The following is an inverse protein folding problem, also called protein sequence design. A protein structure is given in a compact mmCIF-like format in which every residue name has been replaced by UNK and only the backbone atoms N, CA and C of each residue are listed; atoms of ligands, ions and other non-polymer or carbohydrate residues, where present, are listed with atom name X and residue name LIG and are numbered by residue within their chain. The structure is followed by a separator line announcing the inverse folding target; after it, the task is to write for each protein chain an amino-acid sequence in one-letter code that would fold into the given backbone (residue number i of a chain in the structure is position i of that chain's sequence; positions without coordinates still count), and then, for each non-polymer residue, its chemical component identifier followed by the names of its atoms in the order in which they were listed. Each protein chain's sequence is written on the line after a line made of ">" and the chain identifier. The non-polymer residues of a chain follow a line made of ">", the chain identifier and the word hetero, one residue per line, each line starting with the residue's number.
data_IF_049722513426
#
_entry.id   IF_049722513426
#
_cell.length_a   1.000
_cell.length_b   1.000
_cell.length_c   1.000
_cell.angle_alpha   90.00
_cell.angle_beta   90.00
_cell.angle_gamma   90.00
#
_symmetry.space_group_name_H-M   'P 1'
#
loop_
_entity.id
_entity.type
_entity.pdbx_description
1 polymer ?
#
# COMPACT_ATOMS: atom_id res chain seq x y z
N UNK A 1 -3.66 -56.14 17.35
CA UNK A 1 -4.18 -56.69 16.09
C UNK A 1 -5.56 -55.53 16.13
N UNK A 2 -5.72 -54.44 15.53
CA UNK A 2 -6.42 -53.68 15.44
C UNK A 2 -7.03 -53.64 13.70
N UNK A 3 -8.37 -54.19 13.17
CA UNK A 3 -8.74 -54.58 12.17
C UNK A 3 -8.90 -53.39 11.28
N UNK A 4 -8.88 -53.20 10.54
CA UNK A 4 -8.78 -52.42 8.94
C UNK A 4 -9.92 -52.61 8.04
N UNK A 5 -10.79 -51.76 8.15
CA UNK A 5 -12.41 -51.52 7.98
C UNK A 5 -12.29 -51.29 6.20
N UNK A 6 -12.31 -52.32 5.11
CA UNK A 6 -12.28 -51.83 3.89
C UNK A 6 -13.48 -51.33 3.18
N UNK A 7 -13.07 -49.89 2.90
CA UNK A 7 -14.26 -49.30 2.30
C UNK A 7 -14.26 -49.75 0.76
N UNK A 8 -15.97 -50.51 0.84
CA UNK A 8 -16.30 -51.19 -0.60
C UNK A 8 -16.88 -50.40 -1.45
N UNK A 9 -16.02 -50.08 -2.65
CA UNK A 9 -16.90 -48.50 -3.46
C UNK A 9 -17.99 -49.15 -4.54
N UNK A 10 -19.03 -49.36 -4.60
CA UNK A 10 -20.22 -50.00 -5.57
C UNK A 10 -19.13 -48.85 -7.22
N UNK A 11 -19.80 -50.23 -8.61
CA UNK A 11 -19.44 -49.39 -9.93
C UNK A 11 -20.49 -48.41 -10.24
N UNK A 12 -21.35 -47.81 -9.30
CA UNK A 12 -21.91 -46.41 -9.55
C UNK A 12 -21.29 -45.45 -9.04
N UNK A 13 -20.50 -45.64 -7.94
CA UNK A 13 -19.84 -44.41 -7.88
C UNK A 13 -20.47 -43.98 -6.36
N UNK A 14 -21.54 -44.72 -5.54
CA UNK A 14 -22.07 -44.41 -4.33
C UNK A 14 -21.57 -44.74 -2.88
N UNK A 15 -20.91 -44.71 -2.29
CA UNK A 15 -20.01 -45.26 -0.63
C UNK A 15 -21.66 -45.42 0.43
N UNK A 16 -21.71 -46.95 0.61
CA UNK A 16 -22.11 -47.05 1.29
C UNK A 16 -21.16 -47.29 2.93
N UNK A 17 -22.13 -46.61 4.19
CA UNK A 17 -21.14 -46.92 4.97
C UNK A 17 -22.67 -47.95 6.09
N UNK A 18 -21.76 -48.34 6.30
CA UNK A 18 -22.68 -49.78 7.28
C UNK A 18 -22.34 -48.78 9.10
N UNK A 19 -23.43 -47.89 9.52
CA UNK A 19 -23.30 -47.59 10.06
C UNK A 19 -24.63 -48.39 11.29
N UNK A 20 -23.84 -49.00 11.77
CA UNK A 20 -23.85 -49.98 13.02
C UNK A 20 -23.80 -48.90 14.51
N UNK A 21 -24.86 -48.56 14.99
CA UNK A 21 -25.38 -47.83 16.41
C UNK A 21 -24.38 -46.94 17.15
N UNK A 22 -25.29 -45.76 17.48
CA UNK A 22 -25.12 -45.22 18.77
C UNK A 22 -26.67 -44.28 19.37
N UNK A 23 -26.59 -44.94 20.44
CA UNK A 23 -28.33 -44.27 20.72
C UNK A 23 -28.20 -43.27 22.30
N UNK A 24 -29.51 -42.58 21.96
CA UNK A 24 -30.12 -42.06 22.78
C UNK A 24 -29.75 -40.75 24.00
N UNK A 25 -30.21 -39.80 24.09
CA UNK A 25 -30.28 -38.62 25.25
C UNK A 25 -30.63 -37.27 24.38
N UNK A 26 -32.22 -37.23 24.13
CA UNK A 26 -32.85 -36.95 25.23
C UNK A 26 -32.40 -35.48 26.23
N UNK A 27 -32.98 -34.38 26.05
CA UNK A 27 -32.74 -33.03 27.14
C UNK A 27 -33.95 -32.11 26.50
N UNK A 28 -35.06 -31.75 26.45
CA UNK A 28 -35.91 -30.74 27.48
C UNK A 28 -35.29 -29.06 26.52
N UNK A 29 -36.35 -28.50 25.90
CA UNK A 29 -37.00 -27.50 26.53
C UNK A 29 -37.60 -26.26 25.27
N UNK A 30 -38.58 -26.54 25.38
CA UNK A 30 -39.40 -25.25 24.95
C UNK A 30 -39.70 -24.62 25.85
N UNK A 31 -39.45 -23.19 25.81
CA UNK A 31 -39.29 -22.09 26.73
C UNK A 31 -39.48 -20.57 26.16
N UNK A 32 -40.18 -20.19 25.25
CA UNK A 32 -40.65 -18.78 25.16
C UNK A 32 -41.35 -18.35 26.37
N UNK A 33 -40.50 -17.04 27.27
CA UNK A 33 -40.75 -16.52 28.10
C UNK A 33 -40.02 -14.96 28.02
N UNK A 34 -40.31 -13.69 27.83
CA UNK A 34 -39.82 -12.73 28.41
C UNK A 34 -38.69 -12.52 28.45
N UNK A 35 -38.05 -11.69 27.08
CA UNK A 35 -36.78 -10.60 27.60
C UNK A 35 -37.02 -9.52 28.41
N UNK A 36 -37.20 -9.54 29.56
CA UNK A 36 -36.76 -8.66 30.46
C UNK A 36 -35.61 -7.44 29.47
N UNK A 37 -36.33 -6.45 28.86
CA UNK A 37 -35.69 -5.42 29.00
C UNK A 37 -35.25 -4.63 30.14
N UNK A 38 -33.66 -5.24 30.66
CA UNK A 38 -32.67 -4.97 31.45
C UNK A 38 -32.63 -3.80 31.80
N UNK A 39 -33.28 -2.79 32.41
CA UNK A 39 -32.88 -1.32 32.15
C UNK A 39 -31.45 -0.96 32.49
N UNK A 40 -30.99 -0.70 31.42
CA UNK A 40 -29.54 0.27 31.51
C UNK A 40 -29.59 0.98 32.67
N UNK A 41 -28.84 1.02 33.48
CA UNK A 41 -28.28 1.55 34.87
C UNK A 41 -28.12 2.92 34.38
N UNK A 42 -29.34 3.58 34.98
CA UNK A 42 -29.66 5.05 34.23
C UNK A 42 -28.17 5.92 34.82
N UNK A 43 -27.25 6.57 33.86
CA UNK A 43 -26.19 6.77 33.50
C UNK A 43 -26.31 8.22 34.84
N UNK A 44 -25.10 9.24 34.80
CA UNK A 44 -25.26 10.09 35.97
C UNK A 44 -26.40 10.83 35.84
N UNK A 45 -26.82 11.19 36.99
CA UNK A 45 -28.15 12.15 37.07
C UNK A 45 -27.67 13.59 36.90
N UNK A 46 -27.93 13.81 35.54
CA UNK A 46 -28.03 15.36 34.65
C UNK A 46 -27.02 15.38 33.87
N UNK A 47 -27.71 14.06 32.70
CA UNK A 47 -26.91 14.23 31.29
C UNK A 47 -28.65 13.84 30.14
N UNK A 48 -28.53 14.98 30.15
CA UNK A 48 -29.70 14.62 28.71
C UNK A 48 -29.59 13.31 28.03
N UNK A 49 -30.78 13.05 28.35
CA UNK A 49 -31.12 11.38 27.18
C UNK A 49 -30.53 11.80 25.75
N UNK A 50 -30.75 13.12 24.89
CA UNK A 50 -30.39 13.35 23.69
C UNK A 50 -28.62 12.91 23.84
N UNK A 51 -27.72 13.06 24.86
CA UNK A 51 -26.72 12.99 24.58
C UNK A 51 -26.42 11.48 24.37
N UNK A 52 -27.08 10.66 25.31
CA UNK A 52 -26.62 9.20 24.86
C UNK A 52 -27.57 8.85 23.57
N UNK A 53 -28.39 9.06 22.90
CA UNK A 53 -28.70 9.02 21.36
C UNK A 53 -27.68 9.48 20.19
N UNK A 54 -26.96 10.95 20.47
CA UNK A 54 -26.16 10.85 19.65
C UNK A 54 -24.56 10.41 19.78
N UNK A 55 -24.08 9.79 21.00
CA UNK A 55 -23.09 8.91 21.67
C UNK A 55 -23.20 7.54 20.92
N UNK A 56 -24.22 7.19 20.61
CA UNK A 56 -25.33 5.89 20.34
C UNK A 56 -24.86 5.85 18.50
N UNK A 57 -25.57 6.89 18.06
CA UNK A 57 -25.18 7.18 16.65
C UNK A 57 -24.07 7.32 15.63
N UNK A 58 -23.08 7.92 16.88
CA UNK A 58 -21.91 8.46 16.39
C UNK A 58 -20.88 6.97 16.36
N UNK A 59 -20.83 6.12 17.94
CA UNK A 59 -20.54 4.99 17.70
C UNK A 59 -20.95 3.77 16.58
N UNK A 60 -22.24 3.96 16.63
CA UNK A 60 -22.77 3.23 15.32
C UNK A 60 -22.21 3.31 13.84
N UNK A 61 -21.61 5.05 13.64
CA UNK A 61 -21.32 5.53 12.45
C UNK A 61 -19.44 5.00 12.63
N UNK A 62 -19.32 5.23 13.64
CA UNK A 62 -17.57 4.39 13.94
C UNK A 62 -17.63 3.55 13.51
N UNK A 63 -18.46 2.35 14.35
CA UNK A 63 -18.59 0.85 13.72
C UNK A 63 -19.05 0.59 12.67
N UNK A 64 -19.74 0.98 11.93
CA UNK A 64 -19.95 0.96 9.87
C UNK A 64 -19.10 1.25 9.56
N UNK A 65 -18.33 2.56 10.39
CA UNK A 65 -17.25 2.85 9.45
C UNK A 65 -16.00 1.91 9.23
N UNK A 66 -15.74 1.51 10.09
CA UNK A 66 -14.31 0.63 10.53
C UNK A 66 -14.97 -1.16 10.18
N UNK A 67 -16.54 -1.44 9.96
CA UNK A 67 -16.71 -2.68 9.20
C UNK A 67 -16.45 -2.42 7.61
N UNK A 68 -16.81 -1.32 7.36
CA UNK A 68 -16.89 -0.82 5.56
C UNK A 68 -15.38 -0.55 5.43
N UNK A 69 -14.90 0.26 6.21
CA UNK A 69 -13.32 -0.17 5.97
C UNK A 69 -12.22 -1.22 5.82
N UNK A 70 -12.59 -1.94 6.82
CA UNK A 70 -12.75 -3.27 6.87
C UNK A 70 -12.79 -4.21 5.83
N UNK A 71 -14.15 -4.28 5.42
CA UNK A 71 -14.23 -4.88 4.27
C UNK A 71 -13.88 -4.29 2.57
N UNK A 72 -13.76 -3.51 2.60
CA UNK A 72 -13.10 -2.54 1.64
C UNK A 72 -11.93 -3.49 1.07
N UNK A 73 -11.04 -3.53 2.32
CA UNK A 73 -9.55 -3.95 2.37
C UNK A 73 -9.60 -5.61 1.80
N UNK A 74 -10.31 -6.47 1.98
CA UNK A 74 -11.20 -7.86 1.85
C UNK A 74 -11.72 -8.04 0.20
N UNK A 75 -12.73 -6.60 -0.25
CA UNK A 75 -12.99 -6.79 -1.51
C UNK A 75 -11.76 -6.46 -2.42
N UNK A 76 -10.56 -5.77 -2.15
CA UNK A 76 -9.58 -5.50 -2.70
C UNK A 76 -9.26 -6.81 -3.25
N UNK A 77 -8.57 -7.70 -2.36
CA UNK A 77 -7.67 -8.70 -2.12
C UNK A 77 -8.49 -9.62 -2.96
N UNK A 78 -9.86 -9.76 -2.76
CA UNK A 78 -10.59 -11.20 -3.41
C UNK A 78 -11.13 -10.63 -4.82
N UNK A 79 -10.63 -9.11 -5.27
CA UNK A 79 -10.99 -8.40 -6.25
C UNK A 79 -9.94 -8.58 -7.42
N UNK A 80 -8.85 -8.67 -6.77
CA UNK A 80 -7.13 -9.27 -7.40
C UNK A 80 -7.08 -10.41 -7.63
N UNK A 81 -8.04 -11.31 -6.69
CA UNK A 81 -7.83 -13.05 -6.78
C UNK A 81 -8.41 -13.33 -7.90
N UNK A 82 -9.62 -12.78 -8.21
CA UNK A 82 -10.72 -13.27 -9.17
C UNK A 82 -10.45 -12.58 -10.58
N UNK A 83 -9.66 -11.25 -10.58
CA UNK A 83 -9.10 -10.77 -11.50
C UNK A 83 -7.76 -11.62 -12.38
N UNK A 84 -6.82 -12.10 -11.33
CA UNK A 84 -6.34 -13.43 -11.76
C UNK A 84 -6.87 -14.38 -12.61
N UNK A 85 -8.09 -15.25 -11.34
CA UNK A 85 -8.51 -15.75 -12.46
C UNK A 85 -9.54 -16.25 -13.22
N UNK A 86 -9.72 -14.74 -13.88
CA UNK A 86 -10.54 -14.12 -15.21
C UNK A 86 -9.41 -14.19 -16.40
N UNK A 87 -8.45 -14.00 -16.15
CA UNK A 87 -7.42 -13.96 -17.66
C UNK A 87 -6.87 -12.74 -17.58
N UNK A 88 -7.01 -11.65 -17.06
CA UNK A 88 -6.69 -10.43 -17.46
C UNK A 88 -5.26 -10.02 -17.43
N UNK A 89 -4.51 -11.32 -16.03
CA UNK A 89 -3.48 -11.28 -16.45
C UNK A 89 -2.14 -11.44 -17.34
N UNK A 90 -3.14 -12.08 -18.37
CA UNK A 90 -2.38 -12.22 -19.83
C UNK A 90 -3.39 -11.06 -21.41
N UNK A 91 -3.96 -10.22 -20.77
CA UNK A 91 -4.56 -8.74 -21.90
C UNK A 91 -3.15 -7.93 -21.43
N UNK A 92 -1.77 -8.82 -22.72
CA UNK A 92 -0.47 -8.10 -22.40
C UNK A 92 -1.16 -7.07 -23.98
N UNK A 93 -0.60 -5.30 -23.62
CA UNK A 93 -0.10 -4.93 -24.78
C UNK A 93 0.83 -4.54 -25.34
N UNK A 94 1.58 -4.41 -26.33
CA UNK A 94 2.38 -4.00 -26.66
C UNK A 94 3.06 -2.82 -25.96
N UNK A 95 4.19 -2.28 -25.78
CA UNK A 95 5.12 -1.02 -25.28
C UNK A 95 4.79 -0.19 -26.49
N UNK A 96 4.52 0.80 -25.81
CA UNK A 96 4.85 2.08 -27.03
C UNK A 96 6.04 2.53 -27.69
N UNK A 97 7.09 1.51 -27.25
CA UNK A 97 8.43 1.51 -27.54
C UNK A 97 8.55 0.98 -28.84
N UNK A 98 7.33 0.18 -29.10
CA UNK A 98 7.10 -0.27 -30.92
C UNK A 98 6.57 0.54 -31.65
N UNK A 99 5.62 1.56 -31.60
CA UNK A 99 5.24 2.38 -31.97
C UNK A 99 6.13 3.95 -32.28
N UNK A 100 7.12 3.58 -31.60
CA UNK A 100 8.25 4.99 -31.15
C UNK A 100 9.20 4.25 -32.62
N UNK A 101 9.47 2.91 -32.29
CA UNK A 101 10.56 2.57 -33.20
C UNK A 101 10.36 2.73 -34.41
N UNK A 102 8.86 2.80 -34.89
CA UNK A 102 8.20 2.67 -36.63
C UNK A 102 8.27 4.38 -36.99
N UNK A 103 7.90 5.27 -35.89
CA UNK A 103 8.05 6.89 -36.44
C UNK A 103 9.05 6.57 -36.35
N UNK A 104 10.71 6.35 -35.85
CA UNK A 104 12.13 6.46 -36.18
C UNK A 104 12.30 5.94 -37.15
N UNK A 105 11.80 4.75 -37.85
CA UNK A 105 12.04 4.18 -38.93
C UNK A 105 11.89 4.89 -40.26
N UNK A 106 10.59 5.56 -40.29
CA UNK A 106 10.33 6.01 -41.23
C UNK A 106 11.04 7.38 -41.13
N UNK A 107 11.30 7.94 -40.26
CA UNK A 107 12.01 9.59 -40.82
C UNK A 107 13.16 8.75 -40.80
N UNK A 108 14.04 7.49 -40.81
CA UNK A 108 15.51 6.91 -41.27
C UNK A 108 15.41 6.73 -42.60
N UNK A 109 14.45 5.81 -42.86
CA UNK A 109 14.13 5.62 -44.23
C UNK A 109 13.74 7.68 -45.00
N UNK A 110 13.12 8.01 -44.60
CA UNK A 110 12.78 9.78 -45.59
C UNK A 110 14.77 10.17 -45.63
N UNK A 111 15.55 9.93 -44.23
CA UNK A 111 16.69 10.35 -44.21
C UNK A 111 17.67 9.78 -45.33
N UNK A 112 17.10 8.59 -46.10
CA UNK A 112 18.04 7.73 -46.97
C UNK A 112 18.65 6.44 -46.36
N UNK A 113 18.41 6.33 -44.74
CA UNK A 113 18.67 5.09 -44.99
C UNK A 113 17.77 3.75 -45.23
N UNK A 114 18.52 2.44 -45.89
CA UNK A 114 18.27 1.77 -46.76
C UNK A 114 18.60 0.37 -45.97
N UNK A 115 17.58 -1.16 -45.99
CA UNK A 115 18.04 -2.10 -45.44
C UNK A 115 19.74 -2.85 -46.15
N UNK A 116 19.96 -3.50 -44.92
CA UNK A 116 21.20 -3.85 -45.57
C UNK A 116 22.44 -3.32 -45.70
N UNK A 117 22.75 -1.99 -46.17
CA UNK A 117 23.58 -0.81 -46.19
C UNK A 117 24.21 -0.33 -45.07
N UNK A 118 25.68 -0.98 -44.91
CA UNK A 118 26.38 -0.20 -43.63
C UNK A 118 26.58 1.02 -44.64
N UNK A 119 26.81 1.64 -43.18
CA UNK A 119 27.29 3.43 -43.09
C UNK A 119 28.15 3.28 -44.06
N UNK A 120 28.08 4.77 -44.65
CA UNK A 120 29.10 4.85 -45.70
C UNK A 120 30.26 5.71 -45.22
N UNK A 121 30.15 6.55 -44.16
CA UNK A 121 30.86 7.17 -43.27
C UNK A 121 31.39 7.02 -42.14
N UNK A 122 32.45 7.62 -41.48
CA UNK A 122 32.46 7.62 -39.54
C UNK A 122 31.60 8.21 -39.16
N UNK A 123 31.20 9.32 -39.85
CA UNK A 123 30.62 10.12 -38.75
C UNK A 123 29.01 9.57 -39.15
N UNK A 124 28.51 9.22 -40.47
CA UNK A 124 27.26 8.28 -40.34
C UNK A 124 27.27 7.03 -39.43
N UNK A 125 28.05 6.85 -39.24
CA UNK A 125 28.60 5.63 -38.22
C UNK A 125 28.00 5.78 -36.42
N UNK A 126 28.45 6.79 -36.40
CA UNK A 126 28.63 7.62 -34.88
C UNK A 126 27.07 8.07 -35.22
N UNK A 127 26.26 8.71 -35.49
CA UNK A 127 25.11 9.77 -35.45
C UNK A 127 24.25 9.46 -36.87
N UNK A 128 24.41 8.62 -38.09
CA UNK A 128 23.87 9.01 -38.79
C UNK A 128 22.55 7.93 -38.69
N UNK A 129 21.49 7.75 -39.76
CA UNK A 129 20.27 7.12 -39.54
C UNK A 129 20.22 5.90 -39.14
N UNK A 130 21.22 5.05 -39.68
CA UNK A 130 21.46 3.46 -39.46
C UNK A 130 21.70 3.49 -37.82
N UNK A 131 22.49 4.73 -37.68
CA UNK A 131 22.32 4.16 -35.77
C UNK A 131 21.22 4.74 -34.87
N UNK A 132 20.62 5.54 -35.39
CA UNK A 132 19.34 5.91 -34.86
C UNK A 132 18.45 5.19 -34.56
N UNK A 133 18.44 4.62 -36.24
CA UNK A 133 17.49 3.11 -35.78
C UNK A 133 17.84 1.75 -34.62
N UNK A 134 18.86 1.73 -35.37
CA UNK A 134 20.03 0.48 -34.05
C UNK A 134 19.05 0.79 -32.40
N UNK A 135 19.07 2.26 -32.30
CA UNK A 135 19.34 2.40 -30.54
C UNK A 135 17.42 2.31 -30.65
N UNK A 136 16.83 2.79 -31.47
CA UNK A 136 15.49 2.39 -31.60
C UNK A 136 15.07 0.96 -31.34
N UNK A 137 15.60 0.28 -32.15
CA UNK A 137 15.44 -1.12 -32.27
C UNK A 137 15.61 -1.46 -30.83
N UNK A 138 17.00 -1.07 -30.25
CA UNK A 138 17.73 -1.75 -28.96
C UNK A 138 16.39 -1.40 -27.93
N UNK A 139 16.03 0.12 -27.59
CA UNK A 139 14.88 0.09 -26.55
C UNK A 139 13.72 -0.21 -26.54
N UNK A 140 13.40 -0.75 -27.97
CA UNK A 140 12.29 -1.64 -27.87
C UNK A 140 12.32 -2.71 -27.67
N UNK A 141 13.34 -3.50 -28.03
CA UNK A 141 13.98 -4.89 -27.49
C UNK A 141 13.99 -4.56 -25.70
N UNK A 142 14.54 -3.60 -25.23
CA UNK A 142 14.58 -3.60 -23.70
C UNK A 142 13.12 -3.42 -23.33
N UNK A 143 12.55 -2.84 -24.04
CA UNK A 143 11.18 -2.46 -23.19
C UNK A 143 10.15 -3.84 -23.19
N UNK A 144 10.92 -5.37 -24.52
CA UNK A 144 9.52 -6.36 -24.16
C UNK A 144 10.55 -7.66 -23.55
N UNK A 145 11.35 -6.84 -22.76
CA UNK A 145 12.17 -7.90 -21.77
C UNK A 145 11.21 -8.36 -20.65
N UNK A 146 10.72 -7.44 -20.07
CA UNK A 146 9.73 -7.52 -19.22
C UNK A 146 8.37 -8.65 -19.31
N UNK A 147 8.21 -8.50 -20.70
CA UNK A 147 6.99 -8.86 -21.20
C UNK A 147 7.40 -10.36 -21.61
N UNK A 148 8.70 -10.96 -22.09
CA UNK A 148 9.35 -12.17 -22.62
C UNK A 148 9.78 -12.84 -21.30
N UNK A 149 9.71 -12.10 -20.29
CA UNK A 149 10.42 -12.90 -19.14
C UNK A 149 8.97 -13.59 -18.08
N UNK A 150 8.30 -12.93 -18.55
CA UNK A 150 6.90 -13.07 -17.98
C UNK A 150 6.21 -14.18 -18.28
N UNK A 151 6.22 -14.04 -19.60
CA UNK A 151 5.60 -15.30 -20.45
C UNK A 151 6.34 -16.41 -20.21
N UNK A 152 7.68 -16.37 -20.07
CA UNK A 152 8.51 -17.45 -19.63
C UNK A 152 8.28 -18.47 -18.71
N UNK A 153 8.28 -17.41 -17.82
CA UNK A 153 8.26 -17.56 -16.39
C UNK A 153 7.01 -18.55 -16.04
N UNK A 154 5.88 -18.01 -16.91
CA UNK A 154 4.84 -18.14 -16.45
C UNK A 154 4.30 -19.97 -17.01
N UNK A 155 5.00 -20.01 -18.54
CA UNK A 155 4.77 -21.18 -19.49
C UNK A 155 4.46 -22.61 -18.90
N UNK A 156 5.55 -22.74 -17.78
CA UNK A 156 5.92 -24.09 -17.43
C UNK A 156 4.51 -24.31 -16.16
N UNK A 157 4.13 -23.25 -15.64
CA UNK A 157 3.17 -23.09 -14.51
C UNK A 157 1.75 -23.38 -15.27
N UNK A 158 1.81 -22.74 -16.17
CA UNK A 158 0.10 -22.79 -16.77
C UNK A 158 -0.04 -24.01 -17.72
N UNK A 159 1.17 -24.35 -19.21
CA UNK A 159 0.76 -25.50 -18.84
C UNK A 159 0.44 -26.57 -17.76
N UNK A 160 1.16 -26.56 -17.02
CA UNK A 160 0.96 -27.85 -15.73
C UNK A 160 -0.79 -27.82 -14.92
N UNK A 161 -1.22 -26.08 -15.12
CA UNK A 161 -2.42 -26.00 -14.60
C UNK A 161 -3.23 -26.44 -15.54
N UNK A 162 -2.83 -26.32 -16.46
CA UNK A 162 -4.24 -26.73 -17.92
C UNK A 162 -4.28 -28.24 -18.02
N UNK A 163 -3.35 -28.95 -18.00
CA UNK A 163 -3.22 -30.49 -17.95
C UNK A 163 -3.48 -31.08 -16.68
N UNK A 164 -3.96 -30.38 -16.03
CA UNK A 164 -4.45 -30.93 -14.48
C UNK A 164 -5.82 -30.09 -14.38
N UNK A 165 -6.45 -29.59 -15.48
CA UNK A 165 -7.71 -29.07 -15.41
C UNK A 165 -8.11 -28.09 -14.22
N UNK A 166 -6.87 -27.02 -13.52
CA UNK A 166 -7.02 -26.63 -12.51
C UNK A 166 -7.26 -24.92 -13.30
N UNK A 167 -7.05 -24.84 -14.12
CA UNK A 167 -7.15 -23.81 -14.89
C UNK A 167 -8.49 -23.77 -16.00
N UNK A 168 -9.34 -22.56 -15.97
CA UNK A 168 -10.18 -22.45 -16.77
C UNK A 168 -9.64 -22.22 -18.42
N UNK A 169 -10.61 -22.96 -19.36
CA UNK A 169 -10.24 -22.52 -20.87
C UNK A 169 -10.51 -21.47 -21.27
N UNK A 170 -10.65 -20.45 -20.39
CA UNK A 170 -10.50 -18.77 -20.97
C UNK A 170 -9.36 -18.61 -20.64
N UNK A 171 -8.98 -18.50 -19.31
CA UNK A 171 -7.38 -18.28 -19.06
C UNK A 171 -6.48 -18.89 -19.43
N UNK A 172 -6.22 -20.32 -20.15
CA UNK A 172 -5.51 -21.10 -21.32
C UNK A 172 -5.46 -20.26 -22.47
N UNK A 173 -6.70 -19.88 -23.42
CA UNK A 173 -6.84 -19.19 -24.85
C UNK A 173 -5.90 -17.96 -24.10
N UNK A 174 -6.03 -17.00 -23.37
CA UNK A 174 -5.69 -15.93 -23.39
C UNK A 174 -3.86 -15.64 -22.60
N UNK A 175 -3.62 -17.01 -22.05
CA UNK A 175 -2.55 -17.54 -22.17
C UNK A 175 -1.72 -17.40 -23.47
N UNK A 176 -2.00 -18.32 -24.68
CA UNK A 176 -1.77 -18.59 -25.48
C UNK A 176 -2.08 -17.36 -26.53
N UNK A 177 -2.91 -16.56 -26.37
CA UNK A 177 -2.94 -15.57 -27.40
C UNK A 177 -1.48 -14.57 -26.75
N UNK A 178 -0.85 -14.40 -25.74
CA UNK A 178 -0.14 -13.44 -24.88
C UNK A 178 1.17 -14.43 -25.50
N UNK A 179 1.15 -15.84 -25.45
CA UNK A 179 2.24 -15.93 -26.13
C UNK A 179 2.80 -16.37 -27.49
N UNK A 180 1.70 -16.08 -28.56
CA UNK A 180 1.58 -15.92 -29.62
C UNK A 180 2.27 -14.68 -30.11
N UNK A 181 1.17 -13.67 -29.38
CA UNK A 181 1.56 -12.36 -29.44
C UNK A 181 2.97 -11.82 -29.40
N UNK A 182 3.98 -12.19 -28.42
CA UNK A 182 5.43 -12.25 -27.73
C UNK A 182 6.38 -12.81 -28.59
N UNK A 183 5.79 -14.30 -28.78
CA UNK A 183 6.30 -14.84 -29.77
C UNK A 183 6.55 -13.96 -31.39
N UNK A 184 5.59 -13.60 -31.97
CA UNK A 184 6.12 -12.55 -33.27
C UNK A 184 6.16 -11.61 -32.87
N UNK A 185 6.47 -10.70 -31.69
CA UNK A 185 7.40 -9.67 -31.15
C UNK A 185 8.90 -10.06 -31.37
N UNK A 186 8.91 -11.59 -30.49
CA UNK A 186 10.38 -11.89 -30.99
C UNK A 186 10.93 -11.94 -32.60
N UNK A 187 9.92 -12.58 -33.37
CA UNK A 187 11.00 -12.97 -34.46
C UNK A 187 10.67 -11.36 -35.46
N UNK A 188 9.82 -10.54 -34.86
CA UNK A 188 9.62 -9.69 -35.76
C UNK A 188 11.10 -8.38 -35.49
N UNK A 189 11.12 -8.49 -34.18
CA UNK A 189 12.65 -7.75 -33.96
C UNK A 189 13.54 -8.51 -33.87
N UNK A 190 14.01 -9.73 -34.18
CA UNK A 190 14.91 -10.55 -35.34
C UNK A 190 15.04 -10.42 -36.46
N UNK A 191 13.95 -10.29 -37.08
CA UNK A 191 14.20 -10.11 -38.69
C UNK A 191 14.50 -8.08 -38.98
N UNK A 192 13.75 -7.44 -38.19
CA UNK A 192 14.53 -5.80 -38.51
C UNK A 192 16.09 -6.04 -37.88
N UNK A 193 16.11 -6.77 -36.51
CA UNK A 193 17.83 -6.51 -36.50
C UNK A 193 18.61 -6.67 -37.87
N UNK A 194 18.09 -8.07 -38.51
CA UNK A 194 19.12 -8.40 -39.61
C UNK A 194 18.90 -7.76 -40.63
N UNK A 195 17.75 -7.25 -40.72
CA UNK A 195 17.49 -5.82 -42.19
C UNK A 195 18.63 -4.42 -41.16
N UNK A 196 18.74 -4.32 -40.32
CA UNK A 196 19.69 -3.21 -39.98
C UNK A 196 21.38 -3.77 -39.89
N UNK A 197 21.55 -4.72 -39.72
CA UNK A 197 22.87 -5.50 -39.43
C UNK A 197 22.64 -7.07 -39.87
N UNK A 198 23.41 -7.94 -40.45
CA UNK A 198 23.45 -8.92 -41.13
C UNK A 198 23.77 -9.76 -39.73
N UNK A 199 23.19 -10.51 -39.31
CA UNK A 199 23.29 -11.42 -38.09
C UNK A 199 23.37 -10.87 -36.74
N UNK A 200 22.92 -9.69 -36.36
CA UNK A 200 22.65 -8.83 -35.24
C UNK A 200 21.60 -9.63 -34.40
N UNK A 201 20.33 -9.97 -35.20
CA UNK A 201 19.22 -10.75 -34.17
C UNK A 201 19.91 -12.23 -33.68
N UNK A 202 20.93 -12.55 -33.64
CA UNK A 202 21.60 -13.77 -32.54
C UNK A 202 21.88 -12.91 -31.18
N UNK A 203 22.47 -11.61 -31.26
CA UNK A 203 23.14 -10.82 -30.02
C UNK A 203 22.16 -9.78 -29.72
N UNK A 204 21.45 -9.62 -30.31
CA UNK A 204 20.45 -8.27 -30.07
C UNK A 204 19.83 -8.57 -28.49
N UNK A 205 19.21 -9.55 -28.34
CA UNK A 205 18.22 -10.28 -27.08
C UNK A 205 19.41 -10.28 -25.85
N UNK A 206 20.74 -10.92 -26.36
CA UNK A 206 21.48 -10.76 -25.01
C UNK A 206 21.91 -9.76 -24.79
N UNK A 207 21.99 -8.80 -25.69
CA UNK A 207 22.23 -7.39 -25.52
C UNK A 207 21.59 -6.62 -24.48
N UNK A 208 20.34 -6.65 -25.31
CA UNK A 208 18.92 -6.05 -24.10
C UNK A 208 18.68 -6.69 -23.08
N UNK A 209 18.98 -7.62 -23.04
CA UNK A 209 19.30 -8.16 -21.59
C UNK A 209 20.22 -8.13 -20.29
N UNK A 210 21.43 -7.88 -21.21
CA UNK A 210 22.25 -7.04 -20.34
C UNK A 210 22.03 -5.72 -19.98
N UNK A 211 21.10 -5.03 -20.58
CA UNK A 211 20.72 -3.16 -20.86
C UNK A 211 19.81 -3.20 -19.47
N UNK A 212 18.91 -4.24 -19.55
CA UNK A 212 17.53 -4.14 -18.94
C UNK A 212 17.99 -4.02 -17.39
N UNK A 213 19.08 -5.33 -17.77
CA UNK A 213 19.72 -5.53 -15.86
C UNK A 213 20.65 -4.42 -15.36
N UNK A 214 21.54 -3.72 -16.16
CA UNK A 214 21.84 -2.33 -16.15
C UNK A 214 20.98 -1.41 -15.38
N UNK A 215 20.15 -1.26 -16.36
CA UNK A 215 18.92 -0.27 -15.82
C UNK A 215 18.25 -0.56 -14.55
N UNK A 216 18.03 -1.54 -15.06
CA UNK A 216 17.32 -1.89 -13.63
C UNK A 216 17.92 -1.78 -12.14
N UNK A 217 19.10 -2.19 -12.12
CA UNK A 217 20.12 -2.10 -11.54
C UNK A 217 20.18 -0.49 -10.84
N UNK A 218 20.42 0.37 -11.89
CA UNK A 218 20.53 1.50 -11.57
C UNK A 218 19.50 2.57 -10.81
N UNK A 219 18.20 2.35 -11.46
CA UNK A 219 16.93 2.62 -11.20
C UNK A 219 16.62 2.28 -9.39
N UNK A 220 17.04 1.23 -9.35
CA UNK A 220 16.81 1.07 -7.82
C UNK A 220 17.94 1.25 -6.77
N UNK A 221 19.43 1.50 -7.20
CA UNK A 221 20.60 2.49 -6.72
C UNK A 221 19.83 4.13 -6.63
N UNK A 222 19.09 4.40 -7.77
CA UNK A 222 18.35 5.89 -7.85
C UNK A 222 17.64 5.67 -6.69
N UNK A 223 16.48 5.08 -6.69
CA UNK A 223 15.09 4.72 -5.74
C UNK A 223 15.86 5.02 -4.82
N UNK A 224 17.01 3.83 -3.65
CA UNK A 224 17.51 3.53 -2.72
C UNK A 224 18.10 4.75 -1.87
N UNK A 225 19.07 6.01 -2.77
CA UNK A 225 19.68 7.10 -2.83
C UNK A 225 18.55 8.29 -2.69
N UNK A 226 17.48 8.52 -3.39
CA UNK A 226 16.51 8.82 -3.01
C UNK A 226 15.62 9.09 -1.74
N UNK A 227 15.19 7.51 -1.42
CA UNK A 227 14.10 7.42 0.14
C UNK A 227 15.62 7.64 0.75
N UNK A 228 16.56 7.69 1.15
CA UNK A 228 17.94 7.49 1.89
C UNK A 228 17.91 9.10 2.52
N UNK A 229 17.75 9.83 0.81
CA UNK A 229 17.94 11.54 0.98
C UNK A 229 16.53 12.28 1.17
N UNK A 230 15.57 11.23 1.21
CA UNK A 230 14.29 12.13 2.04
C UNK A 230 14.30 11.28 3.10
N UNK A 231 14.49 10.31 3.41
CA UNK A 231 14.53 10.08 5.31
C UNK A 231 15.65 11.23 6.01
N UNK A 232 17.04 11.37 5.43
CA UNK A 232 17.80 11.98 6.38
C UNK A 232 16.76 13.46 6.31
N UNK A 233 16.29 13.76 5.09
CA UNK A 233 15.62 15.40 4.66
C UNK A 233 14.64 15.36 5.97
N UNK A 234 14.26 14.68 6.00
CA UNK A 234 13.01 14.40 6.71
C UNK A 234 13.17 14.00 8.69
N UNK A 235 14.49 13.80 8.85
CA UNK A 235 15.18 13.37 10.44
C UNK A 235 15.53 14.96 10.42
N UNK A 236 15.90 15.61 9.65
CA UNK A 236 16.45 16.99 9.70
C UNK A 236 15.65 18.24 10.13
N UNK A 237 14.45 18.02 9.44
CA UNK A 237 13.25 18.70 10.13
C UNK A 237 12.35 18.58 11.01
N UNK A 238 12.37 17.00 11.44
CA UNK A 238 12.12 16.53 12.37
C UNK A 238 12.77 17.42 14.03
N UNK A 239 14.14 17.20 13.45
CA UNK A 239 15.15 17.75 14.88
C UNK A 239 15.11 19.36 15.09
N UNK A 240 14.98 20.21 13.45
CA UNK A 240 14.56 21.64 13.81
C UNK A 240 12.97 21.96 14.08
N UNK A 241 11.86 21.30 13.80
CA UNK A 241 10.83 21.48 14.70
C UNK A 241 10.73 20.95 15.68
N UNK A 242 11.41 19.98 16.36
CA UNK A 242 11.57 19.65 18.12
C UNK A 242 12.24 20.83 18.76
N UNK A 243 13.57 21.33 18.02
CA UNK A 243 14.18 22.64 18.70
C UNK A 243 13.36 23.97 18.37
N UNK A 244 12.64 23.97 17.44
CA UNK A 244 11.91 25.58 17.91
C UNK A 244 10.40 25.29 18.68
N UNK A 245 9.72 23.92 18.73
CA UNK A 245 9.35 23.27 19.50
C UNK A 245 9.69 23.63 21.11
N UNK A 246 10.89 23.57 21.33
CA UNK A 246 11.50 23.77 22.58
C UNK A 246 11.73 25.48 22.98
N UNK A 247 12.21 25.71 21.86
CA UNK A 247 12.37 27.29 22.25
C UNK A 247 10.91 28.20 22.25
N UNK A 248 9.96 27.67 21.95
CA UNK A 248 8.91 28.03 21.91
C UNK A 248 7.82 28.26 23.39
N UNK A 249 8.41 26.93 23.64
CA UNK A 249 7.62 26.52 25.17
C UNK A 249 8.53 27.25 25.79
N UNK A 250 9.98 27.56 26.04
CA UNK A 250 11.18 28.01 26.92
C UNK A 250 10.56 29.59 27.67
N UNK A 251 10.13 30.29 26.05
CA UNK A 251 9.61 31.50 25.94
C UNK A 251 8.20 32.02 26.39
N UNK A 252 7.46 30.62 26.44
CA UNK A 252 5.95 30.99 26.98
C UNK A 252 6.24 30.32 28.72
N UNK A 253 6.94 30.03 28.79
CA UNK A 253 7.77 30.04 30.69
C UNK A 253 8.10 31.12 31.28
N UNK A 254 8.88 31.70 30.27
CA UNK A 254 9.42 33.49 30.73
C UNK A 254 8.51 34.21 31.07
N UNK A 255 7.47 34.37 29.58
CA UNK A 255 6.75 35.45 29.38
C UNK A 255 5.45 34.91 30.93
N UNK A 256 5.28 33.55 31.55
CA UNK A 256 4.36 33.49 32.20
C UNK A 256 4.55 33.85 33.40
N UNK A 257 5.81 33.55 33.97
CA UNK A 257 7.03 33.99 35.27
C UNK A 257 6.94 35.38 35.56
N UNK A 258 6.94 35.98 34.07
CA UNK A 258 7.49 37.71 34.08
C UNK A 258 5.78 38.06 34.58
N UNK A 259 4.47 37.95 33.76
CA UNK A 259 3.58 37.95 34.33
C UNK A 259 2.70 37.84 35.94
N UNK A 260 3.47 36.53 35.88
CA UNK A 260 3.34 36.17 37.90
C UNK A 260 4.13 37.02 38.80
N UNK A 261 5.52 37.47 38.37
CA UNK A 261 5.60 38.54 39.04
C UNK A 261 5.54 39.86 38.69
N UNK A 262 5.04 40.34 37.94
CA UNK A 262 4.22 42.06 37.96
C UNK A 262 2.85 41.48 39.20
N UNK A 263 2.12 40.70 38.84
CA UNK A 263 1.01 40.25 39.66
C UNK A 263 1.46 40.94 40.94
N UNK A 264 2.73 39.59 41.37
CA UNK A 264 2.87 39.52 43.00
C UNK A 264 3.48 41.72 43.28
N UNK A 265 3.85 41.51 42.45
CA UNK A 265 4.61 43.38 42.60
C UNK A 265 3.33 44.42 43.06
N UNK A 266 2.44 43.64 42.13
CA UNK A 266 0.94 44.25 42.24
C UNK A 266 0.28 44.39 43.34
N UNK A 267 0.50 43.21 43.99
CA UNK A 267 -0.16 42.80 45.33
C UNK A 267 0.71 43.46 46.28
N UNK A 268 1.80 43.27 46.45
CA UNK A 268 2.40 43.90 47.32
C UNK A 268 2.37 45.34 47.26
N UNK A 269 2.43 46.25 46.44
CA UNK A 269 1.90 47.64 46.59
C UNK A 269 0.54 47.83 46.88
N UNK A 270 -0.63 46.81 46.63
CA UNK A 270 -1.68 46.81 47.19
C UNK A 270 -1.74 46.58 48.84
N UNK A 271 -0.86 45.77 49.30
CA UNK A 271 -0.63 45.44 50.84
C UNK A 271 -0.14 46.23 51.55
N UNK A 272 0.58 46.80 50.96
CA UNK A 272 1.52 48.64 51.21
C UNK A 272 0.55 49.62 51.57
N UNK A 273 -0.11 49.91 50.35
CA UNK A 273 -1.19 50.94 50.31
C UNK A 273 -2.44 50.41 51.48
N UNK A 274 -2.28 49.19 51.57
CA UNK A 274 -3.52 48.49 52.73
C UNK A 274 -2.83 48.70 54.05
N UNK A 275 -1.08 48.27 54.31
CA UNK A 275 -0.68 48.58 55.81
C UNK A 275 -0.95 49.61 55.92
N UNK A 276 -0.32 51.10 55.09
CA UNK A 276 -0.71 52.26 55.37
C UNK A 276 -1.90 52.81 55.75
N UNK A 277 -3.13 52.28 54.87
CA UNK A 277 -3.90 52.73 55.25
C UNK A 277 -4.51 52.01 56.45
N UNK A 278 -3.89 50.97 56.98
CA UNK A 278 -4.26 50.41 58.23
C UNK A 278 -3.67 50.86 59.54
N UNK A 279 -2.49 51.53 59.26
CA UNK A 279 -1.67 51.84 60.52
C UNK A 279 -1.86 53.81 60.26
N UNK A 280 -2.77 54.10 59.91
CA UNK A 280 -3.07 55.48 59.82
C UNK A 280 -4.57 55.90 60.77
N UNK A 281 -5.17 55.07 60.93
CA UNK A 281 -6.10 54.76 62.19
C UNK A 281 -6.64 54.03 63.10
N UNK A 282 -6.76 54.45 64.22
CA UNK A 282 -6.67 54.23 65.88
C UNK A 282 -6.51 52.36 66.26
N UNK A 283 -6.22 52.32 67.47
CA UNK A 283 -6.09 52.88 68.36
C UNK A 283 -7.57 52.16 68.85
N UNK A 284 -7.59 51.22 69.69
CA UNK A 284 -8.01 50.32 70.44
C UNK A 284 -9.53 49.66 69.42
N UNK A 285 -9.31 48.16 69.86
CA UNK A 285 -10.51 47.79 70.80
C UNK A 285 -10.35 45.99 70.58
N UNK A 286 -10.36 45.47 72.39
CA UNK A 286 -10.88 44.10 72.59
C UNK A 286 -10.20 42.97 72.57
N UNK A 287 -9.31 42.74 73.68
CA UNK A 287 -10.01 41.01 74.21
C UNK A 287 -10.95 40.29 73.82
N UNK A 288 -11.01 38.94 73.51
CA UNK A 288 -11.71 37.46 73.50
C UNK A 288 -12.24 37.05 72.96
N UNK A 289 -12.21 36.24 72.33
CA UNK A 289 -12.90 35.00 72.58
C UNK A 289 -11.77 33.42 72.35
N UNK A 290 -12.45 32.15 73.25
CA UNK A 290 -11.65 30.86 73.13
C UNK A 290 -11.83 30.19 72.11
N UNK A 291 -11.33 29.20 71.48
CA UNK A 291 -11.21 27.81 71.57
C UNK A 291 -10.04 26.91 71.13
N UNK A 292 -9.10 26.80 71.93
CA UNK A 292 -9.41 25.08 71.79
C UNK A 292 -9.63 24.24 71.47
N UNK A 293 -8.64 23.58 70.91
CA UNK A 293 -8.27 21.70 70.48
C UNK A 293 -7.12 21.65 69.93
N UNK A 294 -6.78 20.72 71.43
CA UNK A 294 -5.59 19.80 71.70
C UNK A 294 -6.37 18.07 71.05
N UNK A 295 -5.35 17.29 70.61
CA UNK A 295 -5.28 15.92 70.25
C UNK A 295 -4.67 15.58 69.20
N UNK A 296 -3.35 15.13 69.62
CA UNK A 296 -2.57 13.64 69.62
C UNK A 296 -2.70 13.07 69.02
#
# INVERSE_FOLDING_TARGET
>A
MSATGEATINPDGSTTFDNAGADSGDGTFAGEEGAAFEEMPMGPKGTDPAIYLVLGVLAMVLIWYFLYSRRSKKDDDDFAFFSDLDGEKFNLNLPAAVDEYYEVKDKCEDNGWEPGKPPTNQQEAASGPHRVLAQALMKRCIADIPLVTHIQKESAGMNKLYSQSMCSVKQWKTYQAAEAMVSAEVEEVRAEADEIEPGWSQVIWRQAMQYHNMLKNRHEIEAKQLAAMASKKAEQLAVKEAELNKEENEKKKIDDAEKAAEELIKQEEREKSSKEAFGAKNGGLKKGFLTSSKKK
#
